data_IF_403189465431
#
_entry.id   IF_403189465431
#
_cell.length_a   1.000
_cell.length_b   1.000
_cell.length_c   1.000
_cell.angle_alpha   90.00
_cell.angle_beta   90.00
_cell.angle_gamma   90.00
#
_symmetry.space_group_name_H-M   'P 1'
#
loop_
_entity.id
_entity.type
_entity.pdbx_description
1 polymer ?
#
# COMPACT_ATOMS: atom_id res chain seq x y z
N UNK A 1 -17.11 29.09 -29.90
CA UNK A 1 -17.75 28.00 -29.21
C UNK A 1 -16.57 26.82 -28.72
N UNK A 2 -16.27 26.72 -27.35
CA UNK A 2 -15.59 25.55 -26.91
C UNK A 2 -16.13 24.17 -27.23
N UNK A 3 -15.13 23.28 -27.75
CA UNK A 3 -15.44 22.32 -28.33
C UNK A 3 -15.57 21.41 -27.53
N UNK A 4 -17.25 21.18 -27.26
CA UNK A 4 -17.81 20.04 -26.08
C UNK A 4 -17.08 19.10 -26.35
N UNK A 5 -15.29 18.26 -26.37
CA UNK A 5 -15.61 17.01 -25.91
C UNK A 5 -16.29 15.81 -25.57
N UNK A 6 -16.92 14.92 -26.95
CA UNK A 6 -18.12 13.65 -26.37
C UNK A 6 -17.40 13.18 -25.54
N UNK A 7 -18.63 12.75 -24.79
CA UNK A 7 -18.15 11.71 -23.68
C UNK A 7 -18.02 10.32 -24.72
N UNK A 8 -16.70 9.74 -23.88
CA UNK A 8 -15.53 8.60 -24.63
C UNK A 8 -15.50 7.59 -23.23
N UNK A 9 -14.79 6.54 -23.58
CA UNK A 9 -14.90 5.55 -22.72
C UNK A 9 -12.71 5.39 -22.87
N UNK A 10 -12.22 5.46 -21.71
CA UNK A 10 -10.76 5.66 -21.63
C UNK A 10 -10.24 4.26 -21.26
N UNK A 11 -9.69 3.42 -21.91
CA UNK A 11 -8.53 2.96 -21.13
C UNK A 11 -7.66 3.34 -20.83
N UNK A 12 -6.96 2.96 -19.39
CA UNK A 12 -5.93 3.01 -18.92
C UNK A 12 -4.96 1.86 -18.09
N UNK A 13 -4.02 1.56 -18.44
CA UNK A 13 -3.41 0.69 -18.50
C UNK A 13 -2.31 1.16 -17.43
N UNK A 14 -2.07 0.26 -15.92
CA UNK A 14 -1.15 0.90 -15.46
C UNK A 14 -0.37 0.10 -14.55
N UNK A 15 0.56 -0.01 -14.99
CA UNK A 15 1.72 -1.13 -15.25
C UNK A 15 2.72 -0.94 -13.80
N UNK A 16 2.47 -1.57 -12.75
CA UNK A 16 2.81 -1.84 -11.52
C UNK A 16 4.14 -2.96 -11.23
N UNK A 17 5.18 -2.28 -11.57
CA UNK A 17 6.53 -3.05 -12.18
C UNK A 17 6.44 -3.75 -13.02
N UNK A 18 7.34 -5.04 -13.35
CA UNK A 18 7.30 -6.00 -14.22
C UNK A 18 6.14 -7.13 -14.33
N UNK A 19 5.71 -7.53 -13.50
CA UNK A 19 4.63 -8.38 -13.39
C UNK A 19 3.35 -8.00 -13.36
N UNK A 20 2.57 -6.86 -12.88
CA UNK A 20 1.15 -6.61 -12.57
C UNK A 20 1.03 -5.45 -13.41
N UNK A 21 -0.23 -5.82 -14.22
CA UNK A 21 -0.96 -5.11 -14.74
C UNK A 21 -2.26 -4.52 -14.42
N UNK A 22 -2.83 -3.37 -14.32
CA UNK A 22 -4.33 -3.08 -13.91
C UNK A 22 -5.12 -2.27 -14.70
N UNK A 23 -6.08 -2.18 -15.69
CA UNK A 23 -7.02 -1.54 -16.65
C UNK A 23 -7.61 -1.39 -16.05
N UNK A 24 -7.73 0.64 -16.51
CA UNK A 24 -9.34 0.81 -16.08
C UNK A 24 -9.77 0.93 -17.04
N UNK A 25 -11.42 0.39 -17.57
CA UNK A 25 -11.75 1.16 -18.63
C UNK A 25 -12.87 1.63 -18.27
N UNK A 26 -12.59 3.05 -18.29
CA UNK A 26 -14.02 3.92 -17.42
C UNK A 26 -14.25 4.44 -18.34
N UNK A 27 -15.63 5.01 -18.43
CA UNK A 27 -16.11 6.46 -18.77
C UNK A 27 -15.45 7.91 -18.40
N UNK A 28 -15.21 8.69 -19.14
CA UNK A 28 -14.98 9.82 -18.85
C UNK A 28 -16.35 10.95 -19.63
N UNK A 29 -16.72 11.46 -18.79
CA UNK A 29 -17.43 12.62 -19.05
C UNK A 29 -16.98 14.07 -18.98
N UNK A 30 -17.26 14.57 -19.69
CA UNK A 30 -17.08 16.03 -19.88
C UNK A 30 -16.52 16.83 -18.83
N UNK A 31 -16.39 17.08 -17.91
CA UNK A 31 -16.27 17.69 -16.95
C UNK A 31 -15.44 19.41 -17.10
N UNK A 32 -15.28 20.32 -17.09
CA UNK A 32 -14.88 21.81 -17.70
C UNK A 32 -13.53 21.59 -17.16
N UNK A 33 -12.27 22.03 -17.83
CA UNK A 33 -10.93 22.43 -17.84
C UNK A 33 -10.96 22.95 -16.27
N UNK A 34 -11.68 23.98 -15.98
CA UNK A 34 -10.85 24.23 -14.62
C UNK A 34 -11.69 23.38 -13.49
N UNK A 35 -11.00 22.60 -12.52
CA UNK A 35 -11.61 22.00 -11.26
C UNK A 35 -12.53 23.29 -10.89
N UNK A 36 -13.45 23.25 -10.40
CA UNK A 36 -13.57 24.70 -9.14
C UNK A 36 -13.25 23.96 -8.10
N UNK A 37 -12.32 25.36 -7.94
CA UNK A 37 -11.43 25.51 -6.40
C UNK A 37 -12.32 24.76 -4.83
N UNK A 38 -11.74 23.95 -4.13
CA UNK A 38 -12.43 23.37 -2.97
C UNK A 38 -12.84 24.30 -2.29
N UNK A 39 -14.22 24.52 -2.47
CA UNK A 39 -15.46 25.16 -1.68
C UNK A 39 -16.07 24.12 -0.30
N UNK A 40 -15.06 23.73 0.74
CA UNK A 40 -14.74 23.17 2.50
C UNK A 40 -14.53 22.13 2.52
N UNK A 41 -14.84 20.95 3.02
CA UNK A 41 -14.96 20.34 3.63
C UNK A 41 -15.45 18.99 2.53
N UNK A 42 -14.71 17.63 1.93
CA UNK A 42 -14.95 17.22 1.05
C UNK A 42 -16.17 16.31 1.62
N UNK A 43 -17.33 15.89 1.04
CA UNK A 43 -18.60 15.02 1.33
C UNK A 43 -18.04 13.35 1.72
N UNK A 44 -18.64 12.88 2.63
CA UNK A 44 -18.51 11.82 3.03
C UNK A 44 -18.79 10.93 1.75
N UNK A 45 -19.23 10.39 1.03
CA UNK A 45 -18.78 10.00 -0.11
C UNK A 45 -17.58 10.11 -1.03
N UNK A 46 -17.31 11.31 -1.05
CA UNK A 46 -16.11 11.97 -1.97
C UNK A 46 -14.74 11.59 -0.81
N UNK A 47 -14.56 11.11 0.38
CA UNK A 47 -13.86 11.24 1.63
C UNK A 47 -14.04 9.36 1.20
N UNK A 48 -14.64 8.73 1.33
CA UNK A 48 -14.95 7.14 0.60
C UNK A 48 -14.09 6.95 -0.41
N UNK A 49 -14.35 7.71 -1.44
CA UNK A 49 -14.01 7.55 -2.50
C UNK A 49 -12.36 7.71 -2.61
N UNK A 50 -11.98 9.00 -1.66
CA UNK A 50 -10.49 8.88 -1.71
C UNK A 50 -9.65 8.13 -1.40
N UNK A 51 -10.17 7.40 -0.26
CA UNK A 51 -9.81 6.53 0.67
C UNK A 51 -9.59 5.12 -0.40
N UNK A 52 -10.43 4.85 -0.96
CA UNK A 52 -10.83 3.66 -1.75
C UNK A 52 -9.32 3.44 -2.79
N UNK A 53 -9.53 5.08 -3.68
CA UNK A 53 -8.27 5.49 -3.97
C UNK A 53 -7.12 5.08 -3.74
N UNK A 54 -6.64 5.81 -2.52
CA UNK A 54 -5.93 5.89 -1.48
C UNK A 54 -5.44 4.34 -1.39
N UNK A 55 -6.22 3.50 -0.55
CA UNK A 55 -5.84 2.60 -0.45
C UNK A 55 -5.46 1.55 -1.99
N UNK A 56 -5.90 1.53 -2.94
CA UNK A 56 -5.40 1.45 -4.13
C UNK A 56 -4.21 1.53 -5.22
N UNK A 57 -3.94 2.95 -4.76
CA UNK A 57 -2.49 3.57 -4.82
C UNK A 57 -1.21 2.88 -3.92
N UNK A 58 -2.03 2.94 -3.16
CA UNK A 58 -0.72 2.00 -1.89
C UNK A 58 -0.19 0.50 -2.32
N UNK A 59 -1.41 -0.34 -2.98
CA UNK A 59 -1.03 -1.75 -3.66
C UNK A 59 -0.57 -1.30 -4.90
N UNK A 60 -0.70 -0.77 -5.65
CA UNK A 60 0.03 -0.63 -7.05
C UNK A 60 1.16 0.13 -7.11
N UNK A 61 2.02 0.71 -5.69
CA UNK A 61 2.75 1.46 -5.27
C UNK A 61 4.16 0.21 -4.96
N UNK A 62 3.30 -0.61 -4.10
CA UNK A 62 3.99 -1.95 -3.46
C UNK A 62 4.11 -2.73 -4.25
N UNK A 63 3.23 -3.21 -5.35
CA UNK A 63 3.53 -4.13 -6.29
C UNK A 63 4.41 -3.70 -7.70
N UNK A 64 4.61 -2.27 -7.39
CA UNK A 64 6.00 -1.63 -8.59
C UNK A 64 7.49 -1.57 -7.67
N UNK A 65 7.68 -1.81 -6.41
CA UNK A 65 8.53 -1.79 -5.42
C UNK A 65 9.41 -3.11 -5.26
N UNK A 66 8.29 -3.76 -4.37
CA UNK A 66 8.81 -5.26 -3.95
C UNK A 66 7.73 -6.35 -4.44
N UNK A 67 8.89 -7.61 -4.25
CA UNK A 67 8.47 -8.95 -4.58
C UNK A 67 8.48 -9.88 -3.69
N UNK A 68 8.36 -11.58 -3.70
CA UNK A 68 8.73 -12.49 -2.99
C UNK A 68 9.81 -12.70 -2.18
N UNK A 69 11.24 -11.46 -2.62
CA UNK A 69 12.34 -11.85 -1.66
C UNK A 69 12.83 -10.67 -0.67
N UNK A 70 11.64 -9.66 -0.65
CA UNK A 70 11.57 -8.33 -0.05
C UNK A 70 10.77 -9.11 1.36
N UNK A 71 10.77 -8.01 2.64
CA UNK A 71 10.07 -8.37 3.82
C UNK A 71 8.72 -7.14 4.41
N UNK A 72 8.20 -7.84 5.29
CA UNK A 72 7.45 -7.73 6.20
C UNK A 72 7.82 -7.40 7.28
N UNK A 73 7.60 -6.07 8.21
CA UNK A 73 8.12 -6.36 9.12
C UNK A 73 7.01 -5.83 10.16
N UNK A 74 6.40 -6.54 11.40
CA UNK A 74 5.93 -6.32 12.54
C UNK A 74 6.38 -5.80 13.82
N UNK A 75 6.74 -4.04 13.90
CA UNK A 75 7.19 -3.94 15.24
C UNK A 75 6.44 -3.11 15.96
N UNK A 76 6.42 -3.80 17.56
CA UNK A 76 5.68 -3.14 18.25
C UNK A 76 6.36 -2.73 19.35
N UNK A 77 5.88 -2.21 20.47
CA UNK A 77 6.25 -1.86 21.85
C UNK A 77 5.90 -2.84 22.88
N UNK A 78 6.75 -2.57 23.92
CA UNK A 78 6.67 -3.21 24.73
C UNK A 78 6.25 -2.31 26.48
N UNK A 79 5.98 -2.40 27.34
CA UNK A 79 5.44 -1.88 28.59
C UNK A 79 6.90 -0.24 28.60
N UNK A 80 7.97 -0.99 29.11
CA UNK A 80 8.92 -0.05 29.65
C UNK A 80 8.98 0.97 28.33
N UNK A 81 8.91 0.81 26.75
CA UNK A 81 9.53 1.56 26.07
C UNK A 81 7.80 2.25 24.83
N UNK A 82 6.83 1.79 25.63
CA UNK A 82 5.48 2.46 25.05
C UNK A 82 5.51 3.89 24.81
N UNK A 83 5.51 4.43 23.58
CA UNK A 83 5.60 5.95 23.47
C UNK A 83 4.49 6.48 23.74
N UNK A 84 4.41 7.56 24.35
CA UNK A 84 3.49 8.58 24.89
C UNK A 84 2.66 9.45 24.15
N UNK A 85 3.02 9.37 22.60
CA UNK A 85 2.86 10.38 21.74
C UNK A 85 2.79 9.10 20.22
N UNK A 86 2.53 10.04 19.30
CA UNK A 86 2.13 9.45 18.03
C UNK A 86 4.04 10.11 17.40
N UNK A 87 4.68 11.69 17.82
CA UNK A 87 5.34 12.15 17.21
C UNK A 87 6.70 10.97 18.11
N UNK A 88 6.79 10.60 19.05
CA UNK A 88 7.92 9.37 19.73
C UNK A 88 7.92 8.50 18.78
N UNK A 89 6.69 7.90 18.95
CA UNK A 89 6.54 6.80 17.85
C UNK A 89 7.45 6.93 16.51
N UNK A 90 6.94 8.09 15.76
CA UNK A 90 7.12 8.15 14.47
C UNK A 90 9.28 8.17 14.90
N UNK A 91 9.40 9.22 15.90
CA UNK A 91 10.92 9.32 15.92
C UNK A 91 11.63 7.53 16.23
N UNK A 92 11.13 6.54 16.70
CA UNK A 92 11.54 5.58 17.33
C UNK A 92 11.68 4.56 15.86
N UNK A 93 10.33 4.59 15.67
CA UNK A 93 10.44 3.93 13.54
C UNK A 93 11.23 4.48 12.74
N UNK A 94 11.44 6.03 12.57
CA UNK A 94 12.52 6.13 11.76
C UNK A 94 14.09 5.79 12.16
N UNK A 95 14.15 6.12 13.52
CA UNK A 95 15.64 5.46 14.11
C UNK A 95 15.73 4.23 13.73
N UNK A 96 14.83 3.19 13.76
CA UNK A 96 15.16 2.16 13.25
C UNK A 96 15.14 2.08 11.73
N UNK A 97 14.86 2.64 10.88
CA UNK A 97 14.66 2.64 9.46
C UNK A 97 15.99 3.30 8.94
N UNK A 98 16.78 4.18 9.73
CA UNK A 98 18.12 4.84 9.78
C UNK A 98 19.07 3.76 10.26
N UNK A 99 18.94 2.74 10.97
CA UNK A 99 20.07 2.11 10.91
C UNK A 99 19.47 1.14 10.03
N UNK A 100 18.79 0.75 9.47
CA UNK A 100 18.79 -0.42 8.36
C UNK A 100 19.25 0.12 7.15
N UNK A 101 18.94 1.56 6.87
CA UNK A 101 19.50 2.26 5.80
C UNK A 101 21.07 2.49 6.00
N UNK A 102 22.05 2.57 6.91
CA UNK A 102 22.86 2.52 7.59
C UNK A 102 23.66 1.12 6.62
N UNK A 103 23.55 0.58 7.32
CA UNK A 103 23.46 -0.96 7.31
C UNK A 103 23.47 -1.39 5.98
N UNK A 104 22.54 -1.72 5.62
CA UNK A 104 22.14 -1.76 3.71
C UNK A 104 23.24 -1.15 2.70
N UNK A 105 23.44 0.15 2.92
CA UNK A 105 23.91 0.96 2.41
C UNK A 105 25.65 0.49 2.40
N UNK A 106 26.63 0.30 3.72
CA UNK A 106 27.68 -0.07 3.88
C UNK A 106 27.85 -1.03 3.81
N UNK A 107 26.39 -2.98 3.40
CA UNK A 107 27.10 -4.04 3.30
C UNK A 107 26.79 -4.05 1.92
N UNK A 108 25.91 -3.44 1.37
CA UNK A 108 25.54 -3.51 0.15
C UNK A 108 25.71 -2.83 -1.19
N UNK A 109 25.61 -1.78 -0.43
CA UNK A 109 25.58 -0.30 -1.49
C UNK A 109 24.45 0.35 -1.82
N UNK A 110 23.22 -0.70 -1.95
CA UNK A 110 22.11 -0.33 -1.77
C UNK A 110 21.27 0.67 -0.93
N UNK A 111 20.36 1.32 -1.92
CA UNK A 111 19.58 2.36 -0.42
C UNK A 111 18.19 1.75 -0.23
N UNK A 112 17.68 2.12 1.14
CA UNK A 112 16.38 1.47 1.35
C UNK A 112 15.17 1.96 0.52
N UNK A 113 14.63 1.25 -0.05
CA UNK A 113 13.10 1.15 0.00
C UNK A 113 12.04 0.42 1.41
N UNK A 114 11.03 1.68 2.06
CA UNK A 114 10.01 1.28 2.57
C UNK A 114 8.65 1.57 2.31
N UNK A 115 7.68 1.45 2.86
CA UNK A 115 6.12 1.90 2.84
C UNK A 115 6.09 1.17 4.61
N UNK A 116 5.60 2.11 5.16
CA UNK A 116 5.37 2.06 6.68
C UNK A 116 3.96 2.47 6.80
N UNK A 117 3.29 1.37 7.58
CA UNK A 117 1.96 2.27 8.39
C UNK A 117 1.84 2.12 9.84
N UNK A 118 1.64 3.06 10.38
CA UNK A 118 1.90 3.15 11.92
C UNK A 118 0.52 3.01 12.48
N UNK A 119 -0.27 2.27 13.02
CA UNK A 119 -1.42 2.01 13.55
C UNK A 119 -1.57 2.41 15.05
N UNK A 120 -2.39 3.23 15.18
CA UNK A 120 -3.06 3.58 16.85
C UNK A 120 -4.28 3.83 16.94
N UNK A 121 -4.57 4.40 18.07
CA UNK A 121 -5.33 4.68 18.60
C UNK A 121 -5.76 6.23 18.92
N UNK A 122 -6.65 7.05 18.39
CA UNK A 122 -6.64 8.46 18.41
C UNK A 122 -6.87 8.63 19.63
N UNK A 123 -6.63 9.81 20.46
CA UNK A 123 -6.92 10.44 21.49
C UNK A 123 -8.52 10.88 21.63
N UNK A 124 -9.36 10.75 22.59
CA UNK A 124 -10.82 11.51 22.68
C UNK A 124 -10.53 12.94 22.88
N UNK A 125 -9.75 13.17 24.24
CA UNK A 125 -8.76 14.23 24.71
C UNK A 125 -7.84 14.28 25.57
N UNK A 126 -6.73 15.39 25.35
CA UNK A 126 -6.00 15.43 26.30
C UNK A 126 -4.77 14.42 26.78
N UNK A 127 -4.09 13.81 25.94
CA UNK A 127 -2.51 13.61 26.60
C UNK A 127 -1.86 12.10 26.70
N UNK A 128 -2.84 11.23 26.47
CA UNK A 128 -2.49 9.76 26.83
C UNK A 128 -3.22 9.08 25.64
N UNK A 129 -2.78 8.10 24.70
CA UNK A 129 -2.92 7.87 23.54
C UNK A 129 -4.20 6.81 24.81
N UNK A 130 -5.15 6.62 24.70
CA UNK A 130 -6.04 5.89 25.43
C UNK A 130 -6.72 4.46 24.95
N UNK A 131 -6.20 3.28 25.17
CA UNK A 131 -6.58 1.63 25.24
C UNK A 131 -8.06 2.00 25.22
N UNK A 132 -8.97 2.96 25.75
CA UNK A 132 -10.28 3.19 26.05
C UNK A 132 -10.90 4.02 25.17
N UNK A 133 -12.53 3.46 24.53
CA UNK A 133 -13.05 4.25 24.61
C UNK A 133 -13.71 3.72 22.62
N UNK A 134 -13.36 2.71 22.30
CA UNK A 134 -13.95 2.43 20.87
C UNK A 134 -15.03 1.28 20.69
N UNK A 135 -15.78 1.14 19.77
CA UNK A 135 -17.06 -0.09 20.05
C UNK A 135 -16.16 -1.20 19.69
N UNK A 136 -16.55 -2.35 21.13
CA UNK A 136 -15.76 -3.18 20.60
C UNK A 136 -16.12 -4.13 19.80
N UNK A 137 -17.21 -4.08 19.32
CA UNK A 137 -17.75 -5.45 18.45
C UNK A 137 -17.44 -4.43 17.00
N UNK A 138 -16.72 -3.55 16.17
CA UNK A 138 -16.61 -3.05 15.13
C UNK A 138 -14.58 -3.26 15.11
N UNK A 139 -14.28 -4.74 14.30
CA UNK A 139 -12.57 -4.45 14.45
C UNK A 139 -11.98 -3.51 13.09
N UNK A 140 -12.27 -2.57 12.95
CA UNK A 140 -12.04 -1.64 12.35
C UNK A 140 -11.60 -0.58 13.26
N UNK A 141 -12.50 -0.42 14.19
CA UNK A 141 -11.92 0.52 15.53
C UNK A 141 -11.94 0.31 16.91
N UNK A 142 -11.60 -0.77 17.00
CA UNK A 142 -11.26 -1.47 18.29
C UNK A 142 -9.82 -1.09 18.64
N UNK A 143 -9.78 -0.64 20.24
CA UNK A 143 -8.42 -0.04 20.50
C UNK A 143 -6.70 -1.01 20.34
N UNK A 144 -6.16 -0.17 19.86
CA UNK A 144 -4.63 -0.84 19.49
C UNK A 144 -3.23 0.15 20.29
N UNK A 145 -2.42 -0.79 20.88
CA UNK A 145 -1.38 -0.08 20.94
C UNK A 145 -1.07 0.46 19.68
N UNK A 146 0.10 1.12 19.67
CA UNK A 146 0.81 1.67 18.40
C UNK A 146 1.46 0.98 18.51
N UNK A 147 1.78 0.08 16.88
CA UNK A 147 2.95 -0.53 16.01
C UNK A 147 2.72 0.01 14.84
N UNK A 148 4.09 -0.61 14.25
CA UNK A 148 3.99 -0.36 13.19
C UNK A 148 4.14 -1.81 11.57
N UNK A 149 3.65 -1.06 10.84
CA UNK A 149 4.01 -2.49 9.68
C UNK A 149 4.59 -1.52 8.47
N UNK A 150 6.07 -2.39 8.27
CA UNK A 150 7.01 -2.08 7.19
C UNK A 150 7.22 -2.77 5.70
N UNK A 151 7.17 -2.26 5.02
CA UNK A 151 7.28 -3.34 3.44
C UNK A 151 8.72 -2.72 3.53
N UNK A 152 9.53 -3.40 3.37
CA UNK A 152 11.11 -2.91 2.92
C UNK A 152 11.66 -3.88 2.02
N UNK A 153 12.44 -3.64 1.11
CA UNK A 153 13.22 -4.16 0.46
C UNK A 153 14.34 -5.17 1.08
N UNK A 154 14.93 -6.27 0.15
CA UNK A 154 15.38 -7.27 1.18
C UNK A 154 16.96 -6.44 1.39
N UNK A 155 17.60 -5.71 0.35
CA UNK A 155 18.55 -5.31 0.64
C UNK A 155 19.81 -5.90 0.82
N UNK A 156 19.85 -7.42 0.71
CA UNK A 156 21.14 -8.30 1.25
C UNK A 156 21.23 -8.63 2.47
N UNK A 157 20.40 -7.80 3.49
CA UNK A 157 20.02 -7.81 4.96
C UNK A 157 19.72 -9.18 5.31
N UNK A 158 19.61 -9.85 6.19
CA UNK A 158 19.46 -10.81 7.45
C UNK A 158 18.62 -10.38 8.04
N UNK A 159 17.40 -11.64 8.37
CA UNK A 159 16.20 -10.73 9.47
C UNK A 159 16.54 -10.61 10.51
N UNK A 160 17.51 -11.45 11.39
CA UNK A 160 17.52 -11.35 12.61
C UNK A 160 18.28 -9.97 12.97
N UNK A 161 19.15 -9.78 11.97
CA UNK A 161 19.92 -8.13 11.81
C UNK A 161 18.90 -7.11 11.84
N UNK A 162 17.61 -7.37 11.07
CA UNK A 162 16.70 -6.20 10.80
C UNK A 162 16.50 -6.06 12.46
N UNK A 163 15.71 -7.87 12.82
CA UNK A 163 14.96 -7.72 14.37
C UNK A 163 15.86 -6.72 15.67
N UNK A 164 17.54 -7.16 15.60
CA UNK A 164 17.90 -6.58 16.45
C UNK A 164 18.17 -5.37 16.32
N UNK A 165 17.84 -4.61 14.96
CA UNK A 165 17.52 -3.27 14.96
C UNK A 165 16.91 -2.55 15.93
N UNK A 166 15.15 -3.36 15.93
CA UNK A 166 14.70 -2.60 16.78
C UNK A 166 14.77 -2.79 18.66
N UNK A 167 15.75 -1.52 18.73
CA UNK A 167 16.46 -1.67 20.03
C UNK A 167 16.65 -0.39 20.24
N UNK A 168 16.83 -0.13 21.48
CA UNK A 168 17.78 0.80 22.12
C UNK A 168 18.74 0.79 21.88
N UNK A 169 19.86 -0.32 22.12
CA UNK A 169 20.90 -0.75 22.36
C UNK A 169 21.61 0.06 21.00
N UNK A 170 22.67 0.50 21.46
CA UNK A 170 23.84 0.49 20.42
C UNK A 170 24.81 -0.71 20.29
N UNK A 171 24.19 -1.03 18.84
CA UNK A 171 24.89 -2.83 18.56
C UNK A 171 26.25 -2.68 18.06
N UNK A 172 26.70 -3.49 18.40
CA UNK A 172 28.04 -3.87 18.30
C UNK A 172 28.03 -5.08 17.20
N UNK A 173 28.47 -4.79 16.24
CA UNK A 173 28.10 -5.89 14.86
C UNK A 173 29.00 -6.73 14.79
N UNK A 174 30.44 -6.83 15.40
CA UNK A 174 31.43 -7.66 15.64
C UNK A 174 30.78 -9.00 16.70
N UNK A 175 29.45 -8.85 17.38
CA UNK A 175 29.24 -9.53 18.61
C UNK A 175 27.55 -10.06 18.12
N UNK A 176 26.86 -9.10 16.78
CA UNK A 176 26.14 -9.86 16.41
C UNK A 176 24.91 -10.94 16.59
N UNK A 177 25.86 -12.10 15.68
CA UNK A 177 25.92 -13.57 15.58
C UNK A 177 26.08 -14.28 16.98
N UNK A 178 26.23 -13.06 18.72
CA UNK A 178 26.33 -13.99 19.78
C UNK A 178 24.70 -13.81 20.37
N UNK A 179 24.06 -15.34 20.22
CA UNK A 179 22.58 -14.98 20.63
C UNK A 179 22.84 -15.03 22.16
N UNK A 180 23.86 -14.73 22.91
CA UNK A 180 23.96 -14.27 24.40
C UNK A 180 24.15 -12.82 24.20
N UNK A 181 24.50 -12.03 23.46
CA UNK A 181 24.42 -10.66 23.14
C UNK A 181 23.66 -10.09 22.84
N UNK A 182 22.31 -11.04 21.72
CA UNK A 182 21.41 -10.20 21.31
C UNK A 182 20.36 -10.68 22.37
N UNK A 183 20.25 -11.39 23.48
CA UNK A 183 19.10 -11.63 24.41
C UNK A 183 19.34 -10.18 25.31
N UNK A 184 20.30 -9.69 25.43
CA UNK A 184 20.63 -8.93 26.35
C UNK A 184 20.70 -7.09 25.79
N UNK A 185 20.08 -7.23 24.65
CA UNK A 185 19.91 -5.79 23.80
C UNK A 185 18.48 -5.32 24.46
N UNK A 186 18.38 -4.45 24.93
CA UNK A 186 17.49 -3.68 25.46
C UNK A 186 16.46 -3.34 23.97
N UNK A 187 15.21 -4.28 23.80
CA UNK A 187 14.44 -3.67 22.30
C UNK A 187 13.40 -3.01 22.59
N UNK A 188 12.92 -2.26 21.91
CA UNK A 188 11.75 -1.36 21.83
C UNK A 188 10.28 -2.66 22.12
N UNK A 189 10.24 -3.56 21.97
CA UNK A 189 9.22 -4.78 22.02
C UNK A 189 9.43 -5.61 21.12
N UNK A 190 8.26 -6.81 20.52
CA UNK A 190 8.51 -7.79 19.48
C UNK A 190 8.45 -7.18 18.52
N UNK A 191 9.37 -7.59 17.65
CA UNK A 191 9.20 -7.43 16.01
C UNK A 191 9.67 -8.96 15.37
N UNK A 192 8.84 -9.03 14.37
CA UNK A 192 9.26 -10.04 13.70
C UNK A 192 9.15 -9.23 12.12
N UNK A 193 10.24 -9.94 11.51
CA UNK A 193 10.64 -10.26 10.10
C UNK A 193 9.86 -11.51 9.17
N UNK A 194 9.23 -11.03 8.37
CA UNK A 194 8.50 -12.25 7.24
C UNK A 194 8.88 -11.73 6.14
N UNK A 195 9.25 -13.26 5.46
CA UNK A 195 9.43 -12.72 3.55
C UNK A 195 8.02 -12.60 3.60
N UNK A 196 7.71 -11.47 2.25
CA UNK A 196 6.73 -11.56 1.48
C UNK A 196 6.57 -12.45 0.82
N UNK A 197 4.72 -12.97 0.37
CA UNK A 197 4.35 -13.89 -0.24
C UNK A 197 3.29 -13.66 -1.15
N UNK A 198 3.69 -12.69 -2.51
CA UNK A 198 3.37 -12.00 -3.34
C UNK A 198 1.92 -12.98 -3.83
N UNK A 199 0.92 -13.10 -3.69
CA UNK A 199 -0.14 -14.18 -4.84
C UNK A 199 -0.58 -13.62 -6.21
N UNK A 200 -1.61 -14.35 -6.68
CA UNK A 200 -2.26 -13.64 -8.29
C UNK A 200 -2.47 -12.24 -8.28
N UNK A 201 -2.55 -11.39 -7.46
CA UNK A 201 -2.52 -10.03 -7.57
C UNK A 201 -1.31 -9.60 -6.65
N UNK A 202 0.01 -9.95 -6.74
CA UNK A 202 0.65 -9.64 -5.85
C UNK A 202 0.71 -9.43 -4.94
N UNK A 203 0.76 -8.18 -3.93
CA UNK A 203 0.94 -7.70 -1.97
C UNK A 203 -0.25 -7.15 -1.87
N UNK A 204 -1.64 -7.19 -2.93
CA UNK A 204 -2.33 -6.87 -2.61
C UNK A 204 -2.98 -7.60 -1.45
N UNK A 205 -3.17 -8.53 -0.91
CA UNK A 205 -3.07 -9.19 0.52
C UNK A 205 -2.92 -8.86 1.94
N UNK A 206 -1.40 -8.84 1.80
CA UNK A 206 -0.40 -8.03 2.97
C UNK A 206 -0.88 -6.19 2.85
N UNK A 207 -1.23 -5.96 1.78
CA UNK A 207 -1.24 -4.15 1.92
C UNK A 207 -2.58 -3.88 2.33
N UNK A 208 -3.81 -4.76 2.30
CA UNK A 208 -4.94 -4.57 2.67
C UNK A 208 -5.51 -4.86 4.22
N UNK A 209 -4.37 -6.07 4.92
CA UNK A 209 -3.80 -6.17 5.97
C UNK A 209 -3.50 -5.20 7.07
N UNK A 210 -2.90 -4.46 6.66
CA UNK A 210 -1.87 -3.04 7.21
C UNK A 210 -2.57 -2.10 7.17
N UNK A 211 -3.61 -2.06 5.74
CA UNK A 211 -4.08 -1.01 5.58
C UNK A 211 -5.93 -0.64 5.85
N UNK A 212 -6.23 -2.32 7.12
CA UNK A 212 -7.33 -2.44 7.26
C UNK A 212 -8.28 -1.06 8.38
N UNK A 213 -7.52 -0.55 9.01
CA UNK A 213 -7.80 0.50 10.40
C UNK A 213 -8.97 2.03 9.47
N UNK A 214 -9.45 2.69 9.75
CA UNK A 214 -10.29 3.68 9.41
C UNK A 214 -9.15 4.69 9.50
N UNK A 215 -9.45 5.44 8.63
CA UNK A 215 -8.90 6.78 8.10
C UNK A 215 -8.80 7.76 9.73
N UNK A 216 -7.34 7.91 10.16
CA UNK A 216 -7.63 8.73 11.58
C UNK A 216 -7.15 8.18 12.88
N UNK A 217 -6.96 6.47 12.80
CA UNK A 217 -6.28 5.29 13.36
C UNK A 217 -5.00 4.82 12.90
N UNK A 218 -4.14 5.81 11.50
CA UNK A 218 -3.23 5.27 11.04
C UNK A 218 -2.82 6.00 10.33
N UNK A 219 -0.97 6.11 10.30
CA UNK A 219 -0.62 7.08 9.67
C UNK A 219 0.62 6.25 8.26
N UNK A 220 0.30 6.90 7.38
CA UNK A 220 1.55 6.69 5.82
C UNK A 220 2.98 7.16 6.29
N UNK A 221 4.19 6.69 5.75
CA UNK A 221 5.11 7.18 5.45
C UNK A 221 5.88 6.02 4.58
N UNK A 222 6.32 6.56 3.78
CA UNK A 222 7.47 5.72 2.54
C UNK A 222 8.55 6.72 2.39
N UNK A 223 9.54 5.88 1.28
CA UNK A 223 10.97 6.06 0.94
C UNK A 223 10.65 6.87 -0.25
N UNK A 224 11.50 8.10 -0.62
CA UNK A 224 11.44 8.85 -1.74
C UNK A 224 11.96 8.47 -2.77
N UNK A 225 12.41 7.33 -2.91
CA UNK A 225 12.94 6.38 -4.26
C UNK A 225 12.48 5.23 -4.40
N UNK A 226 11.06 5.46 -4.16
CA UNK A 226 9.95 4.50 -4.63
C UNK A 226 9.48 4.78 -6.25
N UNK A 227 9.80 3.84 -6.99
CA UNK A 227 9.16 4.13 -8.64
C UNK A 227 7.88 4.14 -8.67
N UNK A 228 7.16 5.07 -9.12
CA UNK A 228 5.77 5.23 -9.79
C UNK A 228 5.32 4.32 -10.47
N UNK A 229 4.25 3.54 -9.87
CA UNK A 229 3.17 2.74 -11.84
C UNK A 229 3.60 3.77 -12.75
N UNK A 230 3.47 2.91 -14.08
CA UNK A 230 3.70 3.90 -15.56
C UNK A 230 2.15 3.84 -15.66
N UNK A 231 1.76 4.86 -16.45
CA UNK A 231 0.31 4.88 -16.55
C UNK A 231 0.29 5.51 -18.41
N UNK A 232 -0.50 4.25 -19.12
CA UNK A 232 -0.41 4.53 -20.00
C UNK A 232 -1.87 4.80 -20.84
N UNK A 233 -3.01 5.42 -21.50
CA UNK A 233 -4.00 6.06 -21.90
C UNK A 233 -4.10 5.84 -23.17
N UNK A 234 -5.29 5.09 -23.25
CA UNK A 234 -6.24 5.38 -24.73
C UNK A 234 -7.33 5.78 -24.93
N UNK A 235 -8.24 6.80 -25.55
CA UNK A 235 -9.19 6.99 -25.54
C UNK A 235 -10.11 6.62 -26.55
N UNK A 236 -9.63 5.40 -27.68
CA UNK A 236 -10.35 5.32 -29.37
C UNK A 236 -10.64 3.89 -29.09
N UNK A 237 -9.95 2.93 -28.29
CA UNK A 237 -9.82 1.88 -28.67
C UNK A 237 -11.26 1.12 -27.66
N UNK A 238 -12.02 1.80 -27.21
CA UNK A 238 -13.36 1.25 -26.29
C UNK A 238 -14.21 2.30 -27.03
N UNK A 239 -15.87 1.62 -26.96
CA UNK A 239 -17.12 2.39 -27.50
C UNK A 239 -17.71 2.00 -25.69
N UNK A 240 -18.96 2.76 -25.79
CA UNK A 240 -19.97 2.47 -24.74
C UNK A 240 -20.23 0.92 -25.12
N UNK A 241 -21.15 0.77 -26.75
CA UNK A 241 -21.46 -0.55 -26.52
C UNK A 241 -20.80 -1.66 -26.72
N UNK A 242 -19.19 -1.26 -27.26
CA UNK A 242 -18.44 -2.52 -27.27
C UNK A 242 -18.33 -3.14 -25.55
N UNK A 243 -18.25 -2.09 -24.69
CA UNK A 243 -18.09 -2.24 -23.19
C UNK A 243 -19.04 -2.70 -22.47
N UNK A 244 -21.02 -2.54 -23.05
CA UNK A 244 -21.35 -3.29 -22.43
C UNK A 244 -21.63 -4.88 -22.98
N UNK A 245 -21.34 -5.09 -24.49
CA UNK A 245 -21.40 -6.27 -24.82
C UNK A 245 -20.31 -7.36 -24.23
N UNK A 246 -19.28 -6.80 -23.82
CA UNK A 246 -18.46 -7.86 -22.92
C UNK A 246 -19.15 -7.76 -21.37
N UNK A 247 -19.60 -7.15 -20.77
CA UNK A 247 -20.19 -6.99 -19.62
C UNK A 247 -21.16 -7.92 -19.50
N UNK A 248 -21.74 -8.32 -20.57
CA UNK A 248 -22.80 -10.06 -20.43
C UNK A 248 -22.06 -10.79 -20.11
N UNK A 249 -21.07 -11.13 -20.54
CA UNK A 249 -20.14 -12.68 -20.45
C UNK A 249 -18.93 -12.14 -19.57
N UNK A 250 -18.63 -11.91 -17.76
CA UNK A 250 -17.93 -11.14 -17.31
C UNK A 250 -16.43 -12.41 -17.00
N UNK A 251 -17.11 -13.37 -16.96
CA UNK A 251 -16.59 -14.22 -16.90
C UNK A 251 -15.10 -14.74 -17.96
N UNK A 252 -15.09 -14.38 -19.16
CA UNK A 252 -14.57 -14.66 -20.66
C UNK A 252 -13.44 -13.88 -20.18
N UNK A 253 -11.85 -15.00 -19.56
CA UNK A 253 -11.03 -14.66 -20.22
C UNK A 253 -10.35 -14.36 -20.77
N UNK A 254 -10.90 -15.31 -22.15
CA UNK A 254 -9.76 -15.64 -23.50
C UNK A 254 -10.00 -14.38 -24.66
N UNK A 255 -11.10 -13.70 -24.08
CA UNK A 255 -11.12 -12.12 -25.03
C UNK A 255 -10.31 -11.22 -24.17
N UNK A 256 -9.77 -11.02 -23.33
CA UNK A 256 -8.81 -10.32 -22.32
C UNK A 256 -7.45 -10.59 -23.09
N UNK A 257 -6.74 -12.20 -22.53
CA UNK A 257 -5.94 -12.39 -23.13
C UNK A 257 -5.24 -12.14 -24.28
N UNK A 258 -6.03 -11.96 -25.48
CA UNK A 258 -6.02 -11.57 -27.11
C UNK A 258 -5.99 -10.16 -26.69
N UNK A 259 -6.71 -9.62 -25.92
CA UNK A 259 -6.36 -7.51 -25.69
C UNK A 259 -5.12 -7.52 -24.95
N UNK A 260 -4.89 -8.16 -24.52
CA UNK A 260 -3.86 -8.22 -23.42
C UNK A 260 -2.80 -9.16 -23.74
N UNK A 261 -2.31 -9.25 -24.58
CA UNK A 261 -0.96 -10.49 -25.02
C UNK A 261 -0.07 -10.61 -23.87
N UNK A 262 0.18 -11.95 -23.45
CA UNK A 262 1.34 -11.93 -22.14
C UNK A 262 0.98 -12.16 -21.01
N UNK A 263 -0.50 -11.52 -21.11
CA UNK A 263 -0.92 -11.58 -19.33
C UNK A 263 -2.16 -12.03 -19.18
N UNK A 264 -2.11 -12.73 -17.66
CA UNK A 264 -3.50 -13.61 -17.30
C UNK A 264 -4.03 -12.77 -16.54
N UNK A 265 -5.57 -12.65 -17.03
CA UNK A 265 -6.28 -12.43 -15.85
C UNK A 265 -6.79 -12.84 -14.69
N UNK A 266 -6.21 -12.02 -13.91
CA UNK A 266 -6.51 -12.70 -12.10
C UNK A 266 -7.42 -12.12 -11.58
N UNK A 267 -8.28 -11.13 -12.10
CA UNK A 267 -9.83 -10.51 -11.83
C UNK A 267 -10.17 -9.44 -13.12
N UNK A 268 -11.74 -8.92 -12.77
CA UNK A 268 -12.40 -8.84 -13.91
C UNK A 268 -13.84 -8.35 -13.24
N UNK A 269 -13.55 -7.13 -12.45
CA UNK A 269 -14.80 -6.16 -12.16
C UNK A 269 -15.39 -5.28 -12.86
N UNK A 270 -16.86 -5.88 -13.34
CA UNK A 270 -17.76 -5.17 -13.98
C UNK A 270 -18.51 -4.18 -13.02
N UNK A 271 -18.65 -2.84 -13.00
CA UNK A 271 -19.26 -2.12 -12.18
C UNK A 271 -20.29 -1.43 -13.13
N UNK A 272 -21.34 -1.37 -12.85
CA UNK A 272 -22.90 -0.38 -13.65
C UNK A 272 -22.87 0.97 -12.58
N UNK A 273 -22.79 2.06 -13.30
CA UNK A 273 -22.99 3.47 -12.79
C UNK A 273 -24.22 4.01 -13.54
N UNK A 274 -25.04 4.02 -12.80
CA UNK A 274 -26.35 4.96 -13.59
C UNK A 274 -26.37 6.20 -14.48
N UNK A 275 -25.12 6.88 -14.36
CA UNK A 275 -24.66 8.18 -14.74
C UNK A 275 -23.92 7.72 -16.01
N UNK A 276 -22.73 6.78 -15.66
CA UNK A 276 -21.79 7.04 -16.60
C UNK A 276 -21.48 5.76 -17.78
N UNK A 277 -22.79 4.73 -17.18
CA UNK A 277 -22.71 3.00 -17.41
C UNK A 277 -21.69 2.02 -17.16
N UNK A 278 -21.53 1.19 -17.59
CA UNK A 278 -20.56 0.40 -17.82
C UNK A 278 -19.27 0.33 -17.04
N UNK A 279 -18.27 0.25 -16.34
CA UNK A 279 -17.05 0.29 -16.50
C UNK A 279 -16.55 -1.15 -15.88
N UNK A 280 -15.28 -1.10 -16.53
CA UNK A 280 -14.77 -2.56 -16.21
C UNK A 280 -13.56 -2.00 -15.54
N UNK A 281 -12.59 -3.04 -14.55
CA UNK A 281 -11.69 -2.78 -13.94
C UNK A 281 -11.12 -4.05 -14.12
N UNK A 282 -9.78 -4.33 -14.44
CA UNK A 282 -8.84 -5.48 -14.40
C UNK A 282 -8.04 -5.28 -13.88
N UNK A 283 -7.31 -6.77 -13.10
CA UNK A 283 -5.84 -6.91 -12.55
C UNK A 283 -5.61 -8.58 -13.67
N UNK A 284 -3.94 -7.79 -14.04
CA UNK A 284 -3.38 -9.13 -15.08
C UNK A 284 -2.23 -9.38 -14.41
N UNK A 285 -1.78 -10.75 -14.61
CA UNK A 285 -0.23 -10.99 -14.13
C UNK A 285 0.81 -11.77 -15.21
N UNK A 286 1.45 -10.93 -15.55
CA UNK A 286 2.35 -11.31 -16.84
C UNK A 286 2.56 -12.88 -16.68
N UNK A 287 2.48 -13.48 -17.37
CA UNK A 287 2.69 -15.13 -17.60
C UNK A 287 4.16 -15.09 -17.96
N UNK A 288 4.58 -15.99 -17.18
CA UNK A 288 6.43 -16.36 -17.05
C UNK A 288 6.24 -17.39 -18.61
N UNK A 289 7.68 -16.91 -19.20
CA UNK A 289 7.70 -18.20 -19.99
C UNK A 289 8.36 -19.58 -19.39
#
# INVERSE_FOLDING_TARGET
MANKRKNFIREKRIYCGEEYLEVDIVAVTNMPEAGKGKKGKSSQAQKNLNDKRSKRRFVQIANTNFGTNDFHISATYNNEHLPMSLEEAEKNVHNYLDRIKRKMKRETGEDLKYMLVTEYTPEEEEGQLTLQGIDADDKATKAVRIHHHIIINNGGLDRDDLELMWSTTRINWKKANDPEYRAKADYYGFVNCDRLQPNENGLEGIVNYINKRKKGCKKWSTSMNLKKPKVKKNDHKWSFRKLREYAKTPEDKEVWRKLYKGYEPTKIDFEYNDYTGWNCYLRLRKVRD
#
